data_IF_274452069737
#
_entry.id   IF_274452069737
#
_cell.length_a   1.000
_cell.length_b   1.000
_cell.length_c   1.000
_cell.angle_alpha   90.00
_cell.angle_beta   90.00
_cell.angle_gamma   90.00
#
_symmetry.space_group_name_H-M   'P 1'
#
loop_
_entity.id
_entity.type
_entity.pdbx_description
1 polymer ?
#
# COMPACT_ATOMS: atom_id res chain seq x y z
N UNK A 1 -11.73 -8.99 -12.87
CA UNK A 1 -10.47 -8.36 -12.05
C UNK A 1 -10.81 -9.28 -10.84
N UNK A 2 -9.60 -9.84 -10.70
CA UNK A 2 -9.37 -10.64 -9.19
C UNK A 2 -8.57 -9.85 -8.10
N UNK A 3 -9.12 -10.78 -6.95
CA UNK A 3 -8.43 -9.85 -5.86
C UNK A 3 -6.76 -9.60 -6.03
N UNK A 4 -5.87 -10.86 -6.75
CA UNK A 4 -4.82 -10.65 -6.95
C UNK A 4 -4.00 -9.73 -8.21
N UNK A 5 -4.71 -9.14 -9.73
CA UNK A 5 -5.38 -8.28 -10.01
C UNK A 5 -5.08 -6.89 -9.41
N UNK A 6 -5.91 -6.84 -8.33
CA UNK A 6 -5.72 -5.05 -7.47
C UNK A 6 -4.56 -5.35 -6.70
N UNK A 7 -4.11 -6.46 -5.79
CA UNK A 7 -3.04 -6.32 -5.47
C UNK A 7 -1.39 -6.26 -6.14
N UNK A 8 -1.77 -6.92 -7.68
CA UNK A 8 -0.17 -6.64 -8.35
C UNK A 8 -0.27 -4.95 -8.50
N UNK A 9 -1.59 -4.17 -8.76
CA UNK A 9 -1.98 -2.96 -9.23
C UNK A 9 -1.48 -1.88 -7.96
N UNK A 10 -1.95 -2.40 -6.73
CA UNK A 10 -1.71 -1.00 -5.41
C UNK A 10 -0.63 -0.45 -5.23
N UNK A 11 0.60 -0.92 -5.61
CA UNK A 11 1.53 0.10 -5.12
C UNK A 11 2.23 0.84 -6.63
N UNK A 12 2.11 0.37 -7.23
CA UNK A 12 1.84 1.16 -8.96
C UNK A 12 0.65 2.56 -9.01
N UNK A 13 -0.34 1.89 -8.13
CA UNK A 13 -1.60 2.88 -7.93
C UNK A 13 -1.70 4.06 -7.50
N UNK A 14 -1.18 3.15 -6.48
CA UNK A 14 -1.26 4.55 -4.62
C UNK A 14 0.09 5.29 -3.97
N UNK A 15 1.25 4.65 -4.43
CA UNK A 15 3.02 5.00 -4.62
C UNK A 15 2.68 6.84 -4.23
N UNK A 16 2.45 7.31 -5.12
CA UNK A 16 2.58 8.81 -5.78
C UNK A 16 1.23 9.32 -4.94
N UNK A 17 0.18 8.96 -4.57
CA UNK A 17 -1.14 9.04 -3.96
C UNK A 17 -1.16 9.12 -2.29
N UNK A 18 -0.24 8.84 -1.96
CA UNK A 18 -0.44 8.60 -0.16
C UNK A 18 0.94 9.88 0.24
N UNK A 19 0.81 10.72 1.06
CA UNK A 19 1.09 11.65 1.85
C UNK A 19 1.40 10.79 3.80
N UNK A 20 3.07 10.67 3.81
CA UNK A 20 3.32 10.22 5.18
C UNK A 20 3.01 11.20 5.53
N UNK A 21 2.81 10.89 7.51
CA UNK A 21 3.12 12.25 8.58
C UNK A 21 4.27 12.30 8.31
N UNK A 22 4.78 13.38 9.57
CA UNK A 22 6.18 13.87 9.51
C UNK A 22 6.94 12.98 10.43
N UNK A 23 5.83 11.71 11.38
CA UNK A 23 6.25 10.98 12.05
C UNK A 23 7.07 9.82 11.22
N UNK A 24 6.05 9.26 10.25
CA UNK A 24 6.69 7.85 8.95
C UNK A 24 7.64 8.39 8.34
N UNK A 25 7.85 10.08 8.00
CA UNK A 25 9.22 10.22 7.07
C UNK A 25 10.15 10.42 8.10
N UNK A 26 10.43 10.75 9.12
CA UNK A 26 11.40 10.54 10.39
C UNK A 26 11.73 9.17 10.75
N UNK A 27 10.89 8.24 11.21
CA UNK A 27 11.14 6.67 10.89
C UNK A 27 11.46 6.05 9.66
N UNK A 28 11.66 7.18 8.83
CA UNK A 28 12.53 5.99 7.39
C UNK A 28 10.98 5.06 6.23
N UNK A 29 10.05 5.21 6.84
CA UNK A 29 9.39 4.44 6.02
C UNK A 29 9.16 4.85 4.47
N UNK A 30 8.59 3.76 4.01
CA UNK A 30 8.81 3.56 1.99
C UNK A 30 7.48 3.64 2.08
N UNK A 31 6.59 4.23 1.46
CA UNK A 31 5.68 4.22 0.68
C UNK A 31 4.85 3.30 -0.07
N UNK A 32 5.92 2.54 -0.38
CA UNK A 32 5.73 1.02 -1.35
C UNK A 32 5.45 -0.47 -0.22
N UNK A 33 6.27 0.10 0.55
CA UNK A 33 5.99 -0.88 2.10
C UNK A 33 5.12 -0.75 2.98
N UNK A 34 4.36 0.37 2.84
CA UNK A 34 3.21 0.82 3.84
C UNK A 34 1.74 0.17 2.83
N UNK A 35 2.04 0.35 1.45
CA UNK A 35 0.82 -0.14 1.06
C UNK A 35 0.69 -1.16 0.80
N UNK A 36 1.51 -2.29 0.72
CA UNK A 36 1.60 -3.76 0.12
C UNK A 36 1.02 -4.51 1.79
N UNK A 37 2.01 -3.79 2.94
CA UNK A 37 1.00 -4.46 4.15
C UNK A 37 0.04 -4.03 4.40
N UNK A 38 -0.62 -3.02 4.09
CA UNK A 38 -1.86 -2.80 4.20
C UNK A 38 -3.14 -3.24 3.44
N UNK A 39 -2.83 -3.78 2.15
CA UNK A 39 -3.12 -4.45 1.16
C UNK A 39 -2.96 -6.06 1.72
N UNK A 40 -2.39 -6.56 2.07
CA UNK A 40 -2.15 -8.13 2.38
C UNK A 40 -2.88 -8.51 4.31
N UNK A 41 -2.74 -6.65 4.62
CA UNK A 41 -3.77 -7.32 5.85
C UNK A 41 -5.15 -7.52 5.63
N UNK A 42 -5.52 -6.89 4.25
CA UNK A 42 -7.06 -6.59 3.78
C UNK A 42 -7.98 -8.26 3.49
N UNK A 43 -8.55 -8.60 3.89
CA UNK A 43 -9.09 -10.01 3.43
C UNK A 43 -9.17 -10.16 1.83
N UNK A 44 -9.13 -10.81 1.39
CA UNK A 44 -10.11 -11.05 0.30
C UNK A 44 -11.22 -11.33 -0.05
N UNK A 45 -12.39 -10.94 -0.90
CA UNK A 45 -14.02 -11.20 -0.91
C UNK A 45 -13.80 -12.44 -0.89
N UNK A 46 -14.92 -13.13 -0.37
CA UNK A 46 -15.56 -14.43 -0.81
C UNK A 46 -16.39 -15.01 -2.34
#
# INVERSE_FOLDING_TARGET
VIPDDVKALAVPALRHRVILSPAAQIDGRLVEQIVSDLVDQTEAPR
#
